data_IF_355972446150
#
_entry.id   IF_355972446150
#
_cell.length_a   1.000
_cell.length_b   1.000
_cell.length_c   1.000
_cell.angle_alpha   90.00
_cell.angle_beta   90.00
_cell.angle_gamma   90.00
#
_symmetry.space_group_name_H-M   'P 1'
#
loop_
_entity.id
_entity.type
_entity.pdbx_description
1 polymer ?
#
# COMPACT_ATOMS: atom_id res chain seq x y z
N UNK A 1 6.59 -15.47 -3.39
CA UNK A 1 7.03 -13.71 -3.51
C UNK A 1 6.84 -13.33 -1.75
N UNK A 2 7.40 -12.12 -1.93
CA UNK A 2 7.77 -11.52 -0.60
C UNK A 2 6.49 -11.48 0.13
N UNK A 3 6.48 -11.57 1.41
CA UNK A 3 5.33 -10.85 2.42
C UNK A 3 5.80 -10.48 4.08
N UNK A 4 5.20 -9.67 4.40
CA UNK A 4 5.65 -9.15 5.50
C UNK A 4 4.14 -8.47 6.32
N UNK A 5 5.17 -9.34 7.82
CA UNK A 5 3.64 -8.79 8.40
C UNK A 5 4.24 -7.45 9.55
N UNK A 6 2.92 -6.82 9.46
CA UNK A 6 2.96 -5.40 10.39
C UNK A 6 1.96 -5.16 10.88
N UNK A 7 2.97 -4.67 12.68
CA UNK A 7 1.74 -4.24 13.52
C UNK A 7 1.32 -3.10 13.89
N UNK A 8 0.39 -2.83 13.27
CA UNK A 8 -0.13 -0.73 13.78
C UNK A 8 -1.40 -0.75 14.62
N UNK A 9 -1.09 0.30 15.98
CA UNK A 9 -2.07 -0.01 16.87
C UNK A 9 -2.48 -1.12 17.30
N UNK A 10 -1.95 -2.01 17.47
CA UNK A 10 -2.50 -3.42 17.81
C UNK A 10 -3.15 -4.18 16.83
N UNK A 11 -2.93 -3.77 15.98
CA UNK A 11 -3.52 -4.56 14.72
C UNK A 11 -2.27 -5.14 13.78
N UNK A 12 -2.86 -6.04 13.12
CA UNK A 12 -1.79 -7.13 12.59
C UNK A 12 -2.12 -6.80 11.09
N UNK A 13 -1.55 -6.32 10.14
CA UNK A 13 -1.61 -6.46 8.73
C UNK A 13 -0.74 -7.05 8.21
N UNK A 14 -0.79 -7.84 6.99
CA UNK A 14 0.05 -8.55 6.23
C UNK A 14 0.17 -8.15 4.81
N UNK A 15 1.11 -7.73 4.43
CA UNK A 15 1.38 -7.40 2.76
C UNK A 15 1.92 -8.21 2.05
N UNK A 16 1.72 -7.84 0.89
CA UNK A 16 2.13 -8.95 -0.06
C UNK A 16 2.70 -8.32 -1.36
N UNK A 17 4.13 -8.71 -1.68
CA UNK A 17 4.88 -8.21 -3.02
C UNK A 17 3.80 -7.79 -3.98
N UNK A 18 3.96 -6.89 -4.76
CA UNK A 18 2.89 -6.64 -5.92
C UNK A 18 3.51 -7.07 -7.21
N UNK A 19 2.66 -7.93 -7.67
CA UNK A 19 3.23 -7.93 -9.28
C UNK A 19 3.34 -6.80 -10.40
N UNK A 20 5.11 -6.68 -11.14
CA UNK A 20 4.46 -5.97 -12.20
C UNK A 20 3.85 -5.47 -13.07
N UNK A 21 3.14 -6.37 -13.25
CA UNK A 21 1.80 -6.46 -14.57
C UNK A 21 0.72 -5.58 -13.50
N UNK A 22 0.50 -6.25 -12.20
CA UNK A 22 -0.56 -5.49 -11.48
C UNK A 22 -0.28 -4.41 -11.32
N UNK A 23 1.17 -3.62 -11.10
CA UNK A 23 1.37 -2.29 -11.31
C UNK A 23 1.29 -1.32 -12.23
N UNK A 24 1.90 -1.62 -13.12
CA UNK A 24 1.74 -1.31 -14.36
C UNK A 24 -0.14 -0.97 -15.37
N UNK A 25 -0.71 -2.10 -14.22
CA UNK A 25 -2.15 -1.28 -15.01
C UNK A 25 -2.62 -0.61 -14.49
N UNK A 26 -1.80 0.03 -12.95
CA UNK A 26 -2.42 1.38 -12.14
C UNK A 26 -2.22 2.48 -12.60
N UNK A 27 -1.06 1.91 -14.03
CA UNK A 27 -0.30 3.81 -14.04
C UNK A 27 -1.04 4.67 -14.44
N UNK A 28 -2.21 4.41 -15.15
CA UNK A 28 -3.60 5.85 -15.60
C UNK A 28 -4.04 5.89 -14.67
N UNK A 29 -4.09 5.55 -13.53
CA UNK A 29 -5.15 6.06 -12.34
C UNK A 29 -4.75 7.40 -11.67
N UNK A 30 -5.71 8.28 -11.25
CA UNK A 30 -4.90 9.29 -10.49
C UNK A 30 -4.06 8.76 -9.59
N UNK A 31 -3.15 9.78 -8.87
CA UNK A 31 -2.30 8.97 -7.39
C UNK A 31 -3.40 8.28 -6.74
N UNK A 32 -3.83 9.21 -6.03
CA UNK A 32 -5.36 8.60 -5.19
C UNK A 32 -5.48 7.29 -4.86
N UNK A 33 -5.93 7.22 -6.55
CA UNK A 33 -6.86 5.92 -6.77
C UNK A 33 -6.09 4.38 -6.96
N UNK A 34 -4.54 4.93 -7.14
CA UNK A 34 -3.44 4.18 -7.85
C UNK A 34 -3.07 3.57 -5.96
N UNK A 35 -2.50 4.93 -5.31
CA UNK A 35 -2.35 3.72 -4.06
C UNK A 35 -3.23 3.52 -3.39
N UNK A 36 -4.63 3.47 -3.01
CA UNK A 36 -5.77 2.60 -2.88
C UNK A 36 -6.09 1.53 -3.28
N UNK A 37 -5.61 1.42 -4.93
CA UNK A 37 -5.56 0.17 -5.46
C UNK A 37 -4.36 -0.79 -5.09
N UNK A 38 -2.79 -0.47 -4.97
CA UNK A 38 -2.01 -1.00 -4.61
C UNK A 38 -1.83 -1.54 -3.12
N UNK A 39 -2.63 -0.61 -2.14
CA UNK A 39 -2.80 -0.88 -0.82
C UNK A 39 -3.94 -2.58 -0.66
N UNK A 40 -5.04 -1.99 -1.35
CA UNK A 40 -5.85 -3.44 -1.37
C UNK A 40 -5.33 -4.67 -2.03
N UNK A 41 -4.84 -4.19 -3.25
CA UNK A 41 -4.09 -5.51 -3.77
C UNK A 41 -3.26 -6.20 -2.47
N UNK A 42 -2.33 -5.51 -2.45
CA UNK A 42 -1.16 -5.88 -1.27
C UNK A 42 -1.45 -6.48 -0.10
N UNK A 43 -2.30 -5.55 0.59
CA UNK A 43 -3.08 -6.07 1.47
C UNK A 43 -4.28 -7.82 2.22
N UNK A 44 -4.79 -7.19 0.70
CA UNK A 44 -5.96 -8.33 0.90
C UNK A 44 -7.07 -7.56 1.37
N UNK A 45 -7.40 -6.48 1.69
CA UNK A 45 -8.37 -5.78 2.39
C UNK A 45 -9.77 -5.44 1.64
N UNK A 46 -10.60 -5.26 1.87
CA UNK A 46 -11.76 -4.87 1.67
C UNK A 46 -11.68 -3.28 0.92
N UNK A 47 -12.73 -2.63 0.91
CA UNK A 47 -12.84 -1.42 0.76
C UNK A 47 -13.49 -0.82 1.81
N UNK A 48 -14.21 -1.36 2.49
CA UNK A 48 -14.61 -0.87 3.52
C UNK A 48 -13.51 -0.86 4.52
N UNK A 49 -12.40 -1.74 4.98
CA UNK A 49 -11.61 -2.22 5.58
C UNK A 49 -10.21 -0.70 5.57
N UNK A 50 -10.69 -0.39 4.40
CA UNK A 50 -9.70 0.64 3.56
C UNK A 50 -10.03 1.98 4.49
N UNK A 51 -11.42 2.65 3.80
CA UNK A 51 -12.08 3.49 4.43
C UNK A 51 -12.31 3.76 5.85
N UNK A 52 -11.50 2.71 6.19
CA UNK A 52 -11.63 2.87 7.99
C UNK A 52 -10.39 2.60 8.60
N UNK A 53 -9.57 2.76 7.39
CA UNK A 53 -8.30 2.96 7.91
C UNK A 53 -7.86 4.03 9.07
N UNK A 54 -7.25 4.46 9.97
CA UNK A 54 -6.66 5.48 10.72
C UNK A 54 -5.36 5.68 9.50
N UNK A 55 -5.33 7.44 10.09
CA UNK A 55 -3.86 8.08 9.20
C UNK A 55 -3.02 7.38 9.62
N UNK A 56 -2.94 6.74 10.57
CA UNK A 56 -1.18 6.69 11.15
C UNK A 56 -1.70 5.02 10.53
N UNK A 57 -2.67 4.16 10.12
CA UNK A 57 -2.68 3.02 9.83
C UNK A 57 -1.87 2.82 8.44
N UNK A 58 -3.06 3.71 7.57
CA UNK A 58 -2.84 4.00 6.20
C UNK A 58 -1.24 4.59 6.07
N UNK A 59 -0.68 5.61 6.53
CA UNK A 59 0.80 6.18 6.47
C UNK A 59 1.64 5.07 6.79
N UNK A 60 1.52 4.42 7.94
CA UNK A 60 2.34 2.94 7.93
C UNK A 60 2.37 1.63 7.33
N UNK A 61 1.18 1.69 6.85
CA UNK A 61 1.00 0.40 6.02
C UNK A 61 1.52 1.42 3.98
N UNK A 62 1.30 2.44 3.80
CA UNK A 62 2.09 2.46 2.90
C UNK A 62 3.69 2.29 3.07
N UNK A 63 4.13 3.12 3.44
CA UNK A 63 5.15 2.67 3.78
C UNK A 63 6.08 1.38 3.92
N UNK A 64 5.43 0.70 4.52
CA UNK A 64 5.70 -0.81 3.98
C UNK A 64 5.77 -1.12 2.62
N UNK A 65 4.77 -1.20 2.34
CA UNK A 65 4.16 -1.78 0.67
C UNK A 65 5.65 -0.65 -0.36
N UNK A 66 5.51 -0.05 0.15
CA UNK A 66 6.59 1.04 -0.89
C UNK A 66 7.54 -0.20 -0.61
N UNK A 67 8.19 -0.07 0.35
CA UNK A 67 9.92 -0.45 0.71
C UNK A 67 10.09 -1.84 -0.07
N UNK A 68 8.33 -2.64 0.86
CA UNK A 68 8.64 -4.32 0.05
C UNK A 68 8.80 -4.19 -1.22
N UNK A 69 8.48 -3.44 -1.92
CA UNK A 69 8.22 -3.34 -3.92
C UNK A 69 9.35 -2.61 -4.29
N UNK A 70 9.87 -1.31 -3.44
CA UNK A 70 10.72 -0.47 -3.96
C UNK A 70 10.02 0.38 -4.80
N UNK A 71 9.16 1.07 -4.22
CA UNK A 71 7.91 2.30 -4.87
C UNK A 71 8.67 3.46 -4.10
N UNK A 72 9.39 3.60 -3.38
CA UNK A 72 9.75 4.94 -2.16
C UNK A 72 9.44 6.11 -2.98
N UNK A 73 9.82 6.19 -4.46
CA UNK A 73 9.47 7.22 -5.62
C UNK A 73 8.20 7.66 -5.76
N UNK A 74 7.74 6.30 -5.67
CA UNK A 74 6.45 6.44 -6.77
C UNK A 74 5.08 7.01 -5.92
N UNK A 75 5.00 6.61 -4.66
CA UNK A 75 3.77 7.22 -4.05
C UNK A 75 3.75 8.23 -2.89
N UNK A 76 5.67 8.29 -2.45
CA UNK A 76 5.76 9.09 -1.45
C UNK A 76 5.62 10.66 -2.37
N UNK A 77 5.49 11.23 -2.08
CA UNK A 77 5.23 12.90 -2.87
C UNK A 77 7.14 13.15 -2.53
N UNK A 78 7.69 14.14 -3.29
CA UNK A 78 9.21 14.47 -2.75
C UNK A 78 8.97 15.43 -1.47
N UNK A 79 9.91 15.13 -0.14
CA UNK A 79 9.50 15.72 0.82
C UNK A 79 10.67 16.73 0.58
N UNK A 80 10.80 17.91 0.60
CA UNK A 80 11.87 18.76 0.02
C UNK A 80 11.63 19.93 1.42
#
# INVERSE_FOLDING_TARGET
>A
MKTKEIEVNDKKFTITEIKYKELTSFADLEKGEAAKKIMLVSTGMTEEEYDNLSVKEGIVLQKEINELNGLEDFQNPPIK
#
